data_IF_311761758927
#
_entry.id   IF_311761758927
#
_cell.length_a   1.000
_cell.length_b   1.000
_cell.length_c   1.000
_cell.angle_alpha   90.00
_cell.angle_beta   90.00
_cell.angle_gamma   90.00
#
_symmetry.space_group_name_H-M   'P 1'
#
loop_
_entity.id
_entity.type
_entity.pdbx_description
1 polymer ?
#
# COMPACT_ATOMS: atom_id res chain seq x y z
N UNK A 1 42.36 -13.16 21.52
CA UNK A 1 42.08 -13.72 20.42
C UNK A 1 40.10 -14.22 20.75
N UNK A 2 40.00 -14.91 21.64
CA UNK A 2 38.69 -15.69 21.78
C UNK A 2 37.78 -15.21 22.18
N UNK A 3 37.82 -14.34 23.33
CA UNK A 3 37.19 -13.08 23.50
C UNK A 3 36.60 -12.48 22.23
N UNK A 4 37.30 -12.08 21.11
CA UNK A 4 36.92 -11.10 20.04
C UNK A 4 36.06 -12.42 18.91
N UNK A 5 36.63 -13.51 19.29
CA UNK A 5 35.80 -14.62 18.05
C UNK A 5 34.60 -15.08 19.19
N UNK A 6 34.31 -15.25 19.73
CA UNK A 6 33.11 -15.25 20.64
C UNK A 6 32.29 -13.55 21.21
N UNK A 7 32.84 -12.81 20.56
CA UNK A 7 31.61 -11.49 20.58
C UNK A 7 31.42 -11.66 19.18
N UNK A 8 32.27 -11.83 17.90
CA UNK A 8 31.47 -11.63 16.69
C UNK A 8 31.06 -12.82 16.46
N UNK A 9 30.81 -14.31 17.54
CA UNK A 9 30.45 -15.56 16.82
C UNK A 9 28.69 -14.93 18.08
N UNK A 10 28.63 -14.27 18.63
CA UNK A 10 27.58 -13.92 19.34
C UNK A 10 26.41 -12.90 18.42
N UNK A 11 27.28 -11.77 18.06
CA UNK A 11 26.49 -10.88 17.39
C UNK A 11 26.33 -11.08 15.74
N UNK A 12 26.47 -12.16 15.12
CA UNK A 12 26.42 -12.73 13.73
C UNK A 12 25.04 -13.11 13.85
N UNK A 13 23.97 -14.07 14.77
CA UNK A 13 22.76 -14.34 14.36
C UNK A 13 21.62 -13.35 15.07
N UNK A 14 22.05 -12.29 15.72
CA UNK A 14 21.50 -10.97 16.22
C UNK A 14 20.90 -10.43 14.84
N UNK A 15 22.36 -9.66 14.08
CA UNK A 15 22.11 -9.15 12.91
C UNK A 15 21.45 -9.78 12.09
N UNK A 16 20.99 -11.03 11.80
CA UNK A 16 19.34 -11.67 10.80
C UNK A 16 18.59 -11.27 11.85
N UNK A 17 18.66 -11.52 12.33
CA UNK A 17 16.84 -11.61 13.37
C UNK A 17 16.17 -9.64 12.66
N UNK A 18 17.30 -8.72 12.63
CA UNK A 18 16.83 -7.40 12.44
C UNK A 18 16.44 -7.44 10.83
N UNK A 19 16.50 -7.87 10.07
CA UNK A 19 16.24 -7.53 8.40
C UNK A 19 15.16 -7.79 8.35
N UNK A 20 13.58 -8.89 9.27
CA UNK A 20 12.73 -8.76 8.64
C UNK A 20 11.80 -7.88 9.04
N UNK A 21 11.60 -6.40 8.54
CA UNK A 21 10.95 -5.70 8.74
C UNK A 21 10.06 -5.51 7.18
N UNK A 22 9.13 -5.81 7.30
CA UNK A 22 7.99 -5.40 6.17
C UNK A 22 6.69 -4.71 6.31
N UNK A 23 6.69 -3.45 5.66
CA UNK A 23 5.61 -2.39 5.24
C UNK A 23 4.47 -2.48 4.61
N UNK A 24 3.52 -2.98 4.99
CA UNK A 24 2.22 -2.95 3.81
C UNK A 24 1.76 -1.66 3.79
N UNK A 25 1.82 -0.68 4.19
CA UNK A 25 2.15 0.49 4.63
C UNK A 25 2.12 1.20 2.97
N UNK A 26 1.42 2.46 2.39
CA UNK A 26 1.62 3.83 1.25
C UNK A 26 0.60 4.32 1.35
N UNK A 27 0.90 5.29 -0.26
CA UNK A 27 -0.28 6.10 -0.86
C UNK A 27 0.37 5.64 -2.36
N UNK A 28 -0.63 5.14 -3.34
CA UNK A 28 -0.22 4.49 -4.02
C UNK A 28 -0.99 4.89 -5.23
N UNK A 29 -0.41 5.31 -6.29
CA UNK A 29 -1.27 6.31 -7.51
C UNK A 29 -2.08 4.71 -8.49
N UNK A 30 -3.50 5.32 -8.36
CA UNK A 30 -4.30 3.88 -8.66
C UNK A 30 -4.26 3.91 -10.02
N UNK A 31 -3.39 4.47 -10.84
CA UNK A 31 -3.39 4.46 -12.45
C UNK A 31 -2.04 3.12 -12.38
N UNK A 32 -1.24 2.86 -11.48
CA UNK A 32 0.21 2.06 -11.20
C UNK A 32 0.19 1.14 -10.28
N UNK A 33 -1.08 1.19 -10.25
CA UNK A 33 -1.18 -0.51 -9.07
C UNK A 33 0.20 -1.65 -9.66
N UNK A 34 0.89 -1.71 -8.69
CA UNK A 34 1.95 -3.00 -9.34
C UNK A 34 0.89 -4.59 -8.75
N UNK A 35 1.65 -5.63 -9.08
CA UNK A 35 0.75 -6.86 -9.05
C UNK A 35 0.74 -6.90 -7.59
N UNK A 36 1.73 -7.17 -6.74
CA UNK A 36 1.66 -7.08 -4.86
C UNK A 36 0.41 -6.51 -4.54
N UNK A 37 0.53 -4.93 -4.55
CA UNK A 37 -0.85 -4.71 -4.11
C UNK A 37 -2.02 -4.87 -4.71
N UNK A 38 -2.19 -5.16 -5.91
CA UNK A 38 -3.36 -5.56 -6.57
C UNK A 38 -3.99 -7.09 -5.83
N UNK A 39 -3.03 -7.54 -5.82
CA UNK A 39 -3.07 -9.21 -5.09
C UNK A 39 -3.76 -9.22 -3.91
N UNK A 40 -2.63 -7.94 -2.57
CA UNK A 40 -2.65 -7.86 -1.38
C UNK A 40 -4.38 -7.30 -1.00
N UNK A 41 -4.74 -5.99 -2.37
CA UNK A 41 -6.23 -5.76 -2.12
C UNK A 41 -7.42 -6.95 -2.18
N UNK A 42 -7.05 -7.80 -3.21
CA UNK A 42 -8.41 -8.75 -3.13
C UNK A 42 -7.92 -9.96 -1.70
N UNK A 43 -7.02 -10.05 -1.51
CA UNK A 43 -6.22 -10.99 -0.26
C UNK A 43 -7.27 -10.51 1.07
N UNK A 44 -7.07 -9.19 1.01
CA UNK A 44 -7.43 -7.97 2.26
C UNK A 44 -9.37 -7.80 2.03
N UNK A 45 -9.78 -8.87 0.80
CA UNK A 45 -11.36 -8.89 0.89
C UNK A 45 -11.89 -7.59 0.02
N UNK A 46 -10.75 -6.54 -0.57
CA UNK A 46 -11.54 -5.68 -2.04
C UNK A 46 -12.06 -6.77 -2.72
N UNK A 47 -13.46 -6.05 -2.76
CA UNK A 47 -14.19 -7.46 -4.28
C UNK A 47 -14.65 -7.04 -5.52
N UNK A 48 -14.20 -5.03 -5.34
CA UNK A 48 -13.95 -4.47 -6.66
C UNK A 48 -13.58 -4.82 -7.60
N UNK A 49 -13.04 -4.89 -8.74
CA UNK A 49 -12.63 -4.84 -9.86
C UNK A 49 -11.09 -3.79 -9.62
N UNK A 50 -9.67 -3.66 -10.44
CA UNK A 50 -9.27 -2.17 -10.56
C UNK A 50 -9.51 -1.38 -11.51
N UNK A 51 -10.01 -1.80 -12.36
CA UNK A 51 -11.01 -0.46 -13.07
C UNK A 51 -11.98 -0.26 -12.89
N UNK A 52 -12.70 -0.69 -11.82
CA UNK A 52 -13.99 -0.42 -11.29
C UNK A 52 -13.45 0.75 -9.89
N UNK A 53 -12.45 0.92 -9.75
CA UNK A 53 -11.50 1.62 -8.15
C UNK A 53 -10.99 2.62 -9.43
N UNK A 54 -10.46 2.72 -10.45
CA UNK A 54 -9.95 3.60 -11.19
C UNK A 54 -9.80 3.08 -12.77
N UNK A 55 -10.48 3.99 -13.98
CA UNK A 55 -10.27 4.15 -15.00
C UNK A 55 -10.24 5.38 -15.83
N UNK A 56 -8.90 5.19 -16.57
CA UNK A 56 -9.14 6.70 -17.10
C UNK A 56 -9.58 7.16 -18.04
N UNK A 57 -10.42 6.72 -19.15
CA UNK A 57 -11.40 7.14 -19.68
C UNK A 57 -12.61 6.29 -19.14
N UNK A 58 -13.17 5.84 -18.71
CA UNK A 58 -14.76 4.90 -18.27
C UNK A 58 -14.99 5.25 -16.84
N UNK A 59 -16.22 5.83 -16.43
CA UNK A 59 -16.69 5.48 -14.90
C UNK A 59 -16.36 4.94 -14.29
N UNK A 60 -15.75 5.39 -13.04
CA UNK A 60 -15.13 4.19 -11.93
C UNK A 60 -15.19 4.89 -10.39
N UNK A 61 -14.45 4.33 -9.73
CA UNK A 61 -14.82 4.99 -8.50
C UNK A 61 -14.44 6.72 -7.79
N UNK A 62 -13.11 6.58 -8.58
CA UNK A 62 -12.26 7.67 -8.53
C UNK A 62 -13.03 9.29 -9.18
N UNK A 63 -14.71 9.08 -9.97
CA UNK A 63 -15.26 10.15 -10.35
C UNK A 63 -16.41 10.38 -9.61
N UNK A 64 -16.24 10.39 -8.50
CA UNK A 64 -16.90 9.97 -7.15
C UNK A 64 -16.40 10.72 -5.71
N UNK A 65 -14.89 10.70 -6.03
CA UNK A 65 -13.84 11.55 -4.84
C UNK A 65 -13.46 12.90 -5.28
N UNK A 66 -13.63 13.50 -4.58
CA UNK A 66 -13.15 15.53 -5.63
C UNK A 66 -12.25 15.69 -4.69
N UNK A 67 -11.00 17.01 -4.98
CA UNK A 67 -10.54 17.56 -4.28
C UNK A 67 -11.21 18.61 -3.47
N UNK A 68 -11.94 18.80 -1.86
CA UNK A 68 -12.67 19.73 -1.58
C UNK A 68 -11.37 21.10 -0.91
N UNK A 69 -11.39 22.32 -1.07
CA UNK A 69 -11.23 23.22 -1.07
C UNK A 69 -9.54 23.35 -0.97
N UNK A 70 -8.56 22.57 -2.05
CA UNK A 70 -7.71 22.51 -1.70
C UNK A 70 -6.16 21.27 -0.51
N UNK A 71 -7.42 20.64 0.14
CA UNK A 71 -6.72 20.40 1.68
C UNK A 71 -7.68 19.31 1.90
N UNK A 72 -8.49 19.25 1.95
CA UNK A 72 -9.69 17.76 2.03
C UNK A 72 -9.91 16.89 0.75
N UNK A 73 -10.51 15.78 1.54
CA UNK A 73 -11.32 15.01 0.45
C UNK A 73 -12.45 15.35 0.62
N UNK A 74 -13.40 14.66 -0.54
CA UNK A 74 -14.46 14.52 -0.20
C UNK A 74 -15.37 13.68 -1.29
N UNK A 75 -16.76 13.15 -0.86
CA UNK A 75 -17.15 12.10 -2.28
C UNK A 75 -18.86 12.25 -2.37
N UNK A 76 -18.85 12.45 -3.59
CA UNK A 76 -20.56 12.51 -3.80
C UNK A 76 -20.96 11.21 -3.44
N UNK A 77 -22.39 11.06 -3.03
CA UNK A 77 -23.31 10.32 -2.54
C UNK A 77 -24.57 10.22 -3.04
N UNK A 78 -24.81 10.97 -4.16
CA UNK A 78 -26.07 11.37 -4.84
C UNK A 78 -26.15 11.55 -6.06
N UNK A 79 -26.67 11.54 -6.99
CA UNK A 79 -26.57 11.93 -8.13
C UNK A 79 -26.91 13.85 -9.01
N UNK A 80 -27.30 14.26 -8.03
CA UNK A 80 -27.39 15.37 -7.62
C UNK A 80 -26.30 16.28 -6.67
N UNK A 81 -25.54 15.56 -6.67
CA UNK A 81 -24.21 16.34 -6.10
C UNK A 81 -24.32 15.38 -3.94
#
# INVERSE_FOLDING_TARGET
MEKFKVAISSILPFFFICMSVYADEGMWMLGNLNKQTRKAMKELGLQMSADELYHPQKPSLKDAIVNFGGFCSGVVVSEEG
#
